data_IF_301843508252
#
_entry.id   IF_301843508252
#
_cell.length_a   1.000
_cell.length_b   1.000
_cell.length_c   1.000
_cell.angle_alpha   90.00
_cell.angle_beta   90.00
_cell.angle_gamma   90.00
#
_symmetry.space_group_name_H-M   'P 1'
#
loop_
_entity.id
_entity.type
_entity.pdbx_description
1 polymer ?
#
# COMPACT_ATOMS: atom_id res chain seq x y z
N UNK A 1 -48.27 45.68 -27.90
CA UNK A 1 -48.76 45.82 -27.03
C UNK A 1 -48.71 45.66 -25.43
N UNK A 2 -48.67 46.57 -24.67
CA UNK A 2 -48.77 46.71 -23.41
C UNK A 2 -48.94 45.31 -22.81
N UNK A 3 -48.26 44.72 -21.27
CA UNK A 3 -48.64 45.34 -20.23
C UNK A 3 -47.40 44.20 -19.54
N UNK A 4 -46.75 44.54 -18.18
CA UNK A 4 -46.82 45.76 -17.30
C UNK A 4 -45.79 45.42 -15.96
N UNK A 5 -45.70 46.31 -14.97
CA UNK A 5 -44.45 46.50 -14.12
C UNK A 5 -45.60 45.58 -12.68
N UNK A 6 -44.57 44.95 -12.36
CA UNK A 6 -44.50 45.26 -10.54
C UNK A 6 -43.37 44.27 -10.44
N UNK A 7 -42.78 44.72 -8.93
CA UNK A 7 -41.70 44.23 -7.99
C UNK A 7 -42.30 43.19 -7.37
N UNK A 8 -41.28 42.32 -6.71
CA UNK A 8 -41.06 41.75 -5.72
C UNK A 8 -39.69 41.26 -5.01
N UNK A 9 -39.43 42.08 -4.44
CA UNK A 9 -37.88 42.04 -3.68
C UNK A 9 -38.41 40.73 -2.62
N UNK A 10 -37.37 39.57 -2.85
CA UNK A 10 -37.62 38.44 -2.08
C UNK A 10 -36.27 38.46 -1.29
N UNK A 11 -35.63 39.07 -0.19
CA UNK A 11 -34.35 38.90 0.17
C UNK A 11 -34.54 37.35 1.05
N UNK A 12 -34.03 36.60 0.37
CA UNK A 12 -33.97 35.05 2.00
C UNK A 12 -32.79 34.55 1.55
N UNK A 13 -31.49 34.76 2.39
CA UNK A 13 -30.55 33.86 3.07
C UNK A 13 -29.54 33.53 2.08
N UNK A 14 -28.95 33.88 1.84
CA UNK A 14 -27.31 32.83 1.83
C UNK A 14 -27.37 31.35 2.40
N UNK A 15 -26.78 30.68 1.56
CA UNK A 15 -26.15 29.34 1.99
C UNK A 15 -25.50 29.14 0.49
N UNK A 16 -23.85 28.89 1.04
CA UNK A 16 -22.68 29.14 -0.21
C UNK A 16 -23.12 27.64 -0.80
N UNK A 17 -23.03 27.95 -2.15
CA UNK A 17 -22.77 26.66 -3.44
C UNK A 17 -21.42 26.54 -2.75
N UNK A 18 -20.59 25.72 -2.29
CA UNK A 18 -19.63 25.26 -2.93
C UNK A 18 -19.19 24.83 -4.47
N UNK A 19 -18.01 25.41 -5.03
CA UNK A 19 -17.71 25.44 -6.24
C UNK A 19 -17.33 23.61 -6.76
N UNK A 20 -17.93 23.23 -7.41
CA UNK A 20 -18.22 21.84 -7.83
C UNK A 20 -16.57 21.50 -8.46
N UNK A 21 -15.80 20.71 -7.28
CA UNK A 21 -15.05 19.87 -7.83
C UNK A 21 -15.36 19.45 -8.88
N UNK A 22 -14.96 19.87 -10.15
CA UNK A 22 -14.59 19.33 -11.57
C UNK A 22 -14.02 17.71 -11.33
N UNK A 23 -14.10 17.13 -11.93
CA UNK A 23 -14.30 16.00 -12.46
C UNK A 23 -12.45 15.96 -13.11
N UNK A 24 -10.99 14.83 -13.31
CA UNK A 24 -10.23 15.24 -13.12
C UNK A 24 -8.82 16.11 -12.38
N UNK A 25 -9.53 15.16 -11.34
CA UNK A 25 -8.16 14.68 -10.24
C UNK A 25 -7.48 13.19 -10.83
N UNK A 26 -6.40 13.57 -11.81
CA UNK A 26 -5.94 12.84 -12.91
C UNK A 26 -5.13 12.12 -11.89
N UNK A 27 -4.93 10.50 -12.78
CA UNK A 27 -4.53 9.32 -11.69
C UNK A 27 -2.94 9.88 -11.33
N UNK A 28 -1.95 10.38 -12.14
CA UNK A 28 -0.91 11.30 -11.74
C UNK A 28 -0.86 11.26 -9.64
N UNK A 29 -1.99 11.63 -9.41
CA UNK A 29 -1.61 12.07 -8.11
C UNK A 29 -2.32 10.89 -7.05
N UNK A 30 -2.31 9.99 -7.58
CA UNK A 30 -2.12 8.67 -6.85
C UNK A 30 -1.23 7.88 -7.23
N UNK A 31 -0.14 8.63 -8.09
CA UNK A 31 1.21 7.71 -8.36
C UNK A 31 2.60 9.09 -7.59
N UNK A 32 2.04 9.97 -6.77
CA UNK A 32 2.76 10.64 -6.31
C UNK A 32 2.39 10.34 -4.71
N UNK A 33 1.61 9.05 -4.37
CA UNK A 33 1.10 9.16 -2.83
C UNK A 33 1.74 8.08 -2.03
N UNK A 34 2.49 7.47 -2.93
CA UNK A 34 3.13 6.09 -1.77
C UNK A 34 4.47 6.80 -1.11
N UNK A 35 4.74 8.40 -0.70
CA UNK A 35 5.47 8.77 0.02
C UNK A 35 5.96 8.30 1.77
N UNK A 36 4.00 7.62 2.08
CA UNK A 36 4.06 8.09 3.33
C UNK A 36 4.13 6.04 3.84
N UNK A 37 4.79 5.41 4.45
CA UNK A 37 4.82 4.20 5.09
C UNK A 37 3.68 3.69 5.20
N UNK A 38 3.17 2.41 5.34
CA UNK A 38 2.05 2.01 5.49
C UNK A 38 2.39 1.08 6.62
N UNK A 39 1.60 1.60 7.77
CA UNK A 39 2.32 1.29 9.28
C UNK A 39 0.92 0.08 9.62
N UNK A 40 0.73 -0.94 10.04
CA UNK A 40 -0.02 -2.03 10.64
C UNK A 40 0.55 -2.52 12.08
N UNK A 41 -0.62 -2.28 13.00
CA UNK A 41 -0.11 -2.88 14.66
C UNK A 41 -1.12 -3.98 14.95
N UNK A 42 -1.10 -4.89 15.92
CA UNK A 42 -2.05 -5.30 16.09
C UNK A 42 -1.59 -7.14 16.19
N UNK A 43 -2.53 -7.96 16.14
CA UNK A 43 -2.66 -9.43 16.38
C UNK A 43 -2.00 -10.26 15.20
N UNK A 44 -2.74 -9.42 14.15
CA UNK A 44 -2.34 -10.04 12.67
C UNK A 44 -3.23 -9.46 11.33
N UNK A 45 -3.03 -9.78 10.53
CA UNK A 45 -3.29 -9.00 9.11
C UNK A 45 -2.81 -9.43 7.96
N UNK A 46 -3.43 -8.30 6.58
CA UNK A 46 -2.75 -8.60 5.29
C UNK A 46 -2.36 -7.65 5.12
N UNK A 47 -1.19 -7.76 4.23
CA UNK A 47 -0.03 -6.87 3.20
C UNK A 47 -0.40 -6.96 1.87
N UNK A 48 -0.45 -6.35 0.69
CA UNK A 48 -0.48 -6.58 -0.57
C UNK A 48 0.96 -5.43 -0.99
N UNK A 49 0.96 -5.56 -2.38
CA UNK A 49 1.70 -4.89 -3.08
C UNK A 49 0.66 -3.66 -3.66
N UNK A 50 0.74 -2.03 -4.04
CA UNK A 50 -0.32 -1.51 -4.45
C UNK A 50 -1.08 -1.95 -5.30
N UNK A 51 -2.54 -1.84 -5.35
CA UNK A 51 -3.43 -2.48 -6.48
C UNK A 51 -3.57 -4.12 -6.76
N UNK A 52 -2.90 -4.85 -5.84
CA UNK A 52 -3.56 -6.11 -5.62
C UNK A 52 -4.83 -6.40 -5.94
N UNK A 53 -5.17 -7.32 -6.56
CA UNK A 53 -4.50 -8.36 -7.21
C UNK A 53 -4.24 -7.74 -9.00
N UNK A 54 -4.16 -6.19 -9.31
CA UNK A 54 -4.18 -5.83 -10.43
C UNK A 54 -2.61 -5.42 -10.35
N UNK A 55 -2.15 -4.83 -11.44
CA UNK A 55 -0.66 -4.48 -11.71
C UNK A 55 -0.28 -3.43 -10.74
N UNK A 56 0.70 -3.76 -9.98
CA UNK A 56 1.35 -2.42 -9.52
C UNK A 56 1.98 -1.19 -10.20
N UNK A 57 1.97 -0.14 -9.32
CA UNK A 57 2.87 0.54 -10.33
C UNK A 57 4.31 0.79 -10.49
N UNK A 58 4.99 1.08 -11.67
CA UNK A 58 6.40 1.22 -11.90
C UNK A 58 7.00 2.15 -10.96
N UNK A 59 8.44 1.77 -10.96
CA UNK A 59 9.31 2.82 -10.62
C UNK A 59 8.78 3.29 -9.21
N UNK A 60 8.18 2.60 -8.21
CA UNK A 60 7.93 2.01 -7.14
C UNK A 60 8.53 2.13 -5.97
N UNK A 61 8.91 3.02 -4.81
CA UNK A 61 9.60 2.84 -3.68
C UNK A 61 8.64 2.68 -2.39
N UNK A 62 8.22 1.66 -2.13
CA UNK A 62 6.98 1.38 -0.64
C UNK A 62 7.50 1.27 0.65
N UNK A 63 7.45 1.62 1.15
CA UNK A 63 7.84 0.62 2.73
C UNK A 63 6.47 0.49 3.49
N UNK A 64 6.73 -0.41 3.78
CA UNK A 64 5.51 -1.26 5.49
C UNK A 64 6.43 -1.20 6.49
N UNK A 65 5.67 -1.30 7.57
CA UNK A 65 6.12 -1.78 9.20
C UNK A 65 5.22 -2.58 9.18
N UNK A 66 5.38 -2.98 10.26
CA UNK A 66 4.50 -4.23 11.17
C UNK A 66 4.70 -3.95 12.29
N UNK A 67 3.77 -3.65 13.46
CA UNK A 67 4.22 -3.52 15.19
C UNK A 67 3.15 -4.88 15.69
N UNK A 68 3.68 -5.80 16.78
CA UNK A 68 3.23 -6.64 17.32
C UNK A 68 3.54 -5.94 19.06
N UNK A 69 2.62 -6.69 19.76
CA UNK A 69 3.02 -6.30 21.43
C UNK A 69 4.13 -6.34 21.70
N UNK A 70 4.95 -5.91 22.56
CA UNK A 70 6.43 -6.02 22.97
C UNK A 70 6.84 -7.78 23.14
N UNK A 71 6.09 -8.05 23.88
CA UNK A 71 6.27 -9.44 24.79
C UNK A 71 5.84 -10.87 22.94
N UNK A 72 5.70 -10.24 21.99
CA UNK A 72 5.90 -11.33 21.03
C UNK A 72 6.92 -10.83 19.96
N UNK A 73 6.10 -11.85 19.07
CA UNK A 73 7.21 -11.68 17.18
C UNK A 73 6.48 -11.58 16.15
N UNK A 74 6.67 -10.59 15.74
CA UNK A 74 6.09 -10.66 13.85
C UNK A 74 6.39 -12.62 13.22
N UNK A 75 5.10 -13.23 12.44
CA UNK A 75 5.53 -14.06 11.89
C UNK A 75 4.98 -13.57 10.55
N UNK A 76 5.48 -13.72 9.16
CA UNK A 76 5.21 -12.62 8.03
C UNK A 76 5.27 -14.57 7.27
N UNK A 77 3.70 -14.80 6.31
CA UNK A 77 3.50 -15.61 5.70
C UNK A 77 3.43 -15.28 4.06
N UNK A 78 3.97 -15.31 3.02
CA UNK A 78 3.78 -14.93 1.94
C UNK A 78 2.99 -15.75 0.89
N UNK A 79 1.49 -15.16 0.09
CA UNK A 79 0.86 -16.20 0.13
C UNK A 79 0.59 -16.41 -1.49
N UNK A 80 1.40 -15.07 -1.88
CA UNK A 80 1.54 -15.01 -3.77
C UNK A 80 2.32 -13.95 -4.10
N UNK A 81 3.59 -14.18 -4.73
CA UNK A 81 4.68 -13.40 -5.24
C UNK A 81 4.54 -13.79 -6.53
N UNK A 82 4.32 -12.30 -7.35
CA UNK A 82 4.62 -12.53 -8.63
C UNK A 82 5.16 -11.27 -9.46
N UNK A 83 6.47 -10.97 -9.23
CA UNK A 83 6.94 -9.60 -9.82
C UNK A 83 7.27 -10.11 -11.13
N UNK A 84 7.62 -8.99 -12.06
CA UNK A 84 8.05 -8.99 -13.22
C UNK A 84 9.49 -9.54 -13.40
N UNK A 85 10.19 -9.09 -13.18
CA UNK A 85 11.59 -9.36 -13.10
C UNK A 85 12.79 -9.65 -11.84
N UNK A 86 14.00 -9.41 -11.70
CA UNK A 86 15.27 -10.00 -10.95
C UNK A 86 15.09 -8.22 -9.99
N UNK A 87 14.78 -7.02 -11.17
CA UNK A 87 15.26 -6.03 -10.66
C UNK A 87 13.80 -5.25 -9.68
N UNK A 88 12.29 -6.29 -9.83
CA UNK A 88 11.15 -6.07 -8.55
C UNK A 88 11.60 -6.22 -7.93
N UNK A 89 11.58 -6.04 -6.66
CA UNK A 89 12.42 -6.66 -5.55
C UNK A 89 10.89 -6.08 -4.01
N UNK A 90 10.73 -6.77 -2.96
CA UNK A 90 10.60 -6.93 -1.93
C UNK A 90 11.85 -7.65 -1.06
N UNK A 91 12.28 -6.56 0.00
CA UNK A 91 12.94 -6.53 0.61
C UNK A 91 12.38 -7.09 2.15
N UNK A 92 12.48 -7.70 2.87
CA UNK A 92 12.11 -8.24 4.81
C UNK A 92 12.85 -7.80 5.85
N UNK A 93 13.32 -6.95 6.47
CA UNK A 93 13.87 -7.06 7.66
C UNK A 93 13.27 -7.23 8.80
N UNK A 94 14.12 -7.51 10.06
CA UNK A 94 13.75 -7.87 11.09
C UNK A 94 14.12 -6.97 12.27
N UNK A 95 13.00 -5.91 11.97
CA UNK A 95 13.28 -4.84 12.97
C UNK A 95 12.16 -3.44 12.54
N UNK A 96 12.19 -2.41 13.52
CA UNK A 96 11.57 -1.04 13.03
C UNK A 96 12.28 -0.60 12.27
N UNK A 97 13.02 -0.70 11.50
CA UNK A 97 13.83 0.01 10.66
C UNK A 97 14.54 -0.70 9.35
N UNK A 98 14.53 -0.10 8.16
CA UNK A 98 15.14 -0.45 6.99
C UNK A 98 16.15 -0.62 7.31
N UNK A 99 17.15 -1.74 6.58
CA UNK A 99 18.61 -1.82 6.48
C UNK A 99 19.13 -2.18 8.08
N UNK A 100 18.49 -2.77 9.04
CA UNK A 100 19.14 -3.41 10.11
C UNK A 100 19.76 -4.47 9.98
N UNK A 101 18.74 -5.06 9.75
CA UNK A 101 18.77 -7.34 9.85
C UNK A 101 17.62 -7.40 8.61
N UNK A 102 18.72 -7.33 7.38
CA UNK A 102 17.83 -8.36 6.01
C UNK A 102 16.87 -9.93 6.50
N UNK A 103 16.24 -10.05 6.67
CA UNK A 103 15.30 -11.49 6.67
C UNK A 103 15.80 -12.21 5.39
N UNK A 104 14.88 -11.75 4.39
CA UNK A 104 14.69 -12.25 3.30
C UNK A 104 14.42 -11.19 1.77
N UNK A 105 15.45 -11.31 1.26
CA UNK A 105 15.10 -10.99 -0.24
C UNK A 105 14.41 -11.45 -1.26
N UNK A 106 12.90 -11.00 -1.92
CA UNK A 106 12.27 -11.88 -2.96
C UNK A 106 12.25 -11.01 -3.95
N UNK A 107 12.42 -11.78 -5.06
CA UNK A 107 12.39 -11.08 -6.59
C UNK A 107 11.60 -12.66 -7.40
N UNK A 108 11.32 -12.12 -8.66
CA UNK A 108 10.89 -13.10 -9.93
C UNK A 108 9.30 -13.59 -8.72
N UNK A 109 8.88 -14.73 -10.33
CA UNK A 109 8.23 -15.42 -9.38
C UNK A 109 8.68 -16.99 -8.90
N UNK A 110 10.02 -16.81 -7.81
CA UNK A 110 10.38 -17.63 -7.59
C UNK A 110 9.53 -18.45 -6.00
N UNK A 111 8.57 -17.96 -5.96
CA UNK A 111 7.83 -18.56 -4.56
C UNK A 111 6.63 -19.06 -5.26
N UNK A 112 6.12 -19.01 -6.74
CA UNK A 112 4.95 -19.91 -7.01
C UNK A 112 4.74 -21.43 -6.47
N UNK A 113 3.42 -21.08 -5.35
CA UNK A 113 3.19 -22.51 -5.08
C UNK A 113 4.26 -22.49 -3.84
N UNK A 114 4.49 -22.13 -3.22
CA UNK A 114 5.14 -21.99 -1.96
C UNK A 114 4.76 -20.92 -1.04
N UNK A 115 4.62 -21.68 0.19
CA UNK A 115 3.93 -20.70 1.65
C UNK A 115 4.96 -20.84 2.21
N UNK A 116 5.92 -19.70 2.44
CA UNK A 116 7.24 -19.48 2.70
C UNK A 116 6.39 -18.49 4.10
N UNK A 117 6.93 -19.11 5.45
CA UNK A 117 7.01 -18.53 6.54
C UNK A 117 8.29 -17.83 6.90
N UNK A 118 8.59 -16.74 7.68
CA UNK A 118 9.70 -15.77 8.02
C UNK A 118 9.00 -15.35 8.94
N UNK A 119 9.77 -15.77 10.01
CA UNK A 119 9.29 -15.52 11.83
C UNK A 119 10.76 -14.49 12.33
N UNK A 120 10.17 -13.17 12.72
CA UNK A 120 11.35 -12.30 13.03
C UNK A 120 11.43 -12.53 14.63
N UNK A 121 12.74 -12.12 15.19
CA UNK A 121 12.76 -12.15 16.51
C UNK A 121 12.33 -10.76 17.25
N UNK A 122 12.53 -9.75 16.49
CA UNK A 122 11.95 -8.59 17.08
C UNK A 122 10.31 -8.18 17.15
N UNK A 123 9.69 -7.38 17.96
CA UNK A 123 8.16 -7.07 17.92
C UNK A 123 7.56 -6.01 16.90
N UNK A 124 8.45 -5.73 15.72
CA UNK A 124 8.49 -4.85 14.47
C UNK A 124 9.14 -5.63 13.68
N UNK A 125 8.39 -5.67 12.18
CA UNK A 125 9.41 -5.90 10.87
C UNK A 125 8.91 -4.74 9.95
N UNK A 126 10.21 -5.04 8.83
CA UNK A 126 9.67 -3.31 7.92
C UNK A 126 10.32 -3.76 6.91
N UNK A 127 9.14 -3.85 5.37
CA UNK A 127 9.57 -4.03 4.40
C UNK A 127 9.58 -3.27 3.84
N UNK A 128 10.33 -3.07 2.13
CA UNK A 128 10.17 -2.42 1.38
C UNK A 128 10.32 -3.01 -0.24
N UNK A 129 9.38 -2.57 -0.52
CA UNK A 129 9.40 -2.79 -2.19
C UNK A 129 9.49 -1.68 -3.15
N UNK A 130 10.37 -2.18 -3.95
CA UNK A 130 11.01 -1.33 -5.45
C UNK A 130 10.36 -1.88 -6.70
N UNK A 131 9.85 -1.14 -7.61
CA UNK A 131 9.86 -1.55 -8.96
C UNK A 131 10.69 -0.92 -10.22
N UNK A 132 10.56 -1.53 -10.72
CA UNK A 132 11.84 -0.50 -12.29
C UNK A 132 10.51 -0.57 -13.40
N UNK A 133 11.05 -0.16 -14.30
CA UNK A 133 10.08 0.37 -16.09
C UNK A 133 9.98 -1.44 -16.39
N UNK A 134 8.58 -1.51 -16.38
CA UNK A 134 8.77 -2.64 -17.12
C UNK A 134 7.53 -3.02 -18.46
N UNK A 135 8.38 -3.15 -19.29
CA UNK A 135 7.11 -3.84 -20.78
C UNK A 135 6.32 -4.88 -20.29
N UNK A 136 6.50 -5.56 -19.72
CA UNK A 136 5.96 -7.22 -19.40
C UNK A 136 4.56 -7.04 -18.55
N UNK A 137 3.41 -6.24 -18.93
CA UNK A 137 2.11 -6.07 -18.02
C UNK A 137 1.45 -7.18 -18.79
N UNK A 138 0.31 -7.84 -17.79
CA UNK A 138 -0.12 -7.61 -16.34
C UNK A 138 0.75 -8.65 -15.84
N UNK A 139 1.87 -8.00 -14.72
CA UNK A 139 2.14 -8.48 -13.59
C UNK A 139 0.78 -8.21 -11.78
N UNK A 140 0.77 -9.45 -11.34
CA UNK A 140 0.15 -9.31 -10.18
C UNK A 140 0.30 -9.03 -8.77
N UNK A 141 2.00 -8.80 -8.63
CA UNK A 141 2.40 -8.48 -7.06
C UNK A 141 2.24 -9.24 -6.32
N UNK A 142 1.93 -8.86 -5.10
CA UNK A 142 2.26 -10.08 -3.70
C UNK A 142 1.39 -9.72 -2.94
N UNK A 143 1.09 -10.71 -2.32
CA UNK A 143 0.02 -10.58 -1.10
C UNK A 143 1.01 -12.02 0.33
N UNK A 144 0.75 -11.05 1.30
CA UNK A 144 0.92 -11.72 2.36
C UNK A 144 0.28 -11.68 3.60
N UNK A 145 0.06 -12.77 4.42
CA UNK A 145 -0.33 -12.41 6.19
C UNK A 145 1.11 -11.97 6.99
N UNK A 146 0.33 -11.76 8.00
CA UNK A 146 1.49 -11.31 9.40
C UNK A 146 0.53 -12.12 10.40
N UNK A 147 1.01 -12.69 11.34
CA UNK A 147 0.29 -12.59 12.94
C UNK A 147 1.63 -12.27 13.95
N UNK A 148 0.54 -11.67 15.30
CA UNK A 148 1.93 -11.82 16.37
C UNK A 148 1.70 -13.47 16.80
N UNK A 149 2.98 -13.91 17.04
CA UNK A 149 3.25 -15.32 18.10
C UNK A 149 4.00 -15.01 19.29
N UNK A 150 3.84 -15.96 20.34
CA UNK A 150 4.73 -15.78 21.09
C UNK A 150 6.43 -15.77 20.70
N UNK A 151 7.10 -15.75 21.45
CA UNK A 151 8.49 -15.63 20.97
C UNK A 151 8.65 -17.21 21.76
N UNK A 152 9.86 -17.96 21.00
CA UNK A 152 10.51 -19.21 20.82
C UNK A 152 11.47 -19.31 21.79
#
# INVERSE_FOLDING_TARGET
>A
MWDGIESGRLLAKMHGTQPEKTSFESSENQLMLLKDSINVSGTGGILESPNYPNTYPDNLDQIYHIKVDPSMVAEITILNFVTDSTFDELVIDDGSKMGDKVLKILFENKTKNLLMVITCTQSAASMRFVTDESNEKPVKGWRLSWNAVPRA
#
